data_IF_579277492640
#
_entry.id   IF_579277492640
#
_cell.length_a   1.000
_cell.length_b   1.000
_cell.length_c   1.000
_cell.angle_alpha   90.00
_cell.angle_beta   90.00
_cell.angle_gamma   90.00
#
_symmetry.space_group_name_H-M   'P 1'
#
loop_
_entity.id
_entity.type
_entity.pdbx_description
1 polymer ?
#
# COMPACT_ATOMS: atom_id res chain seq x y z
N UNK A 1 -9.22 -3.13 -19.59
CA UNK A 1 -9.62 -1.82 -19.70
C UNK A 1 -8.82 -0.45 -19.18
N UNK A 2 -7.84 -0.36 -17.91
CA UNK A 2 -7.26 0.72 -17.51
C UNK A 2 -6.46 1.34 -18.54
N UNK A 3 -6.05 1.54 -19.73
CA UNK A 3 -5.71 2.03 -20.63
C UNK A 3 -6.61 2.61 -21.65
N UNK A 4 -7.64 2.75 -21.39
CA UNK A 4 -8.98 3.16 -22.09
C UNK A 4 -9.34 4.65 -21.64
N UNK A 5 -8.75 5.58 -22.36
CA UNK A 5 -9.30 7.20 -21.24
C UNK A 5 -10.37 8.20 -22.51
N UNK A 6 -11.26 7.45 -22.26
CA UNK A 6 -12.37 7.82 -23.50
C UNK A 6 -13.29 7.82 -22.48
N UNK A 7 -13.94 9.13 -22.32
CA UNK A 7 -15.10 9.25 -21.00
C UNK A 7 -15.97 8.87 -21.79
N UNK A 8 -16.74 8.18 -22.77
CA UNK A 8 -17.93 7.87 -23.07
C UNK A 8 -18.31 6.12 -22.81
N UNK A 9 -16.76 5.69 -23.12
CA UNK A 9 -16.63 4.24 -23.04
C UNK A 9 -16.45 4.18 -21.33
N UNK A 10 -15.84 4.89 -20.63
CA UNK A 10 -15.73 4.63 -19.29
C UNK A 10 -16.90 4.35 -18.12
N UNK A 11 -18.58 5.08 -18.72
CA UNK A 11 -19.33 4.73 -18.44
C UNK A 11 -20.11 3.14 -18.75
N UNK A 12 -19.63 2.59 -19.79
CA UNK A 12 -20.23 1.02 -19.91
C UNK A 12 -19.50 0.36 -19.18
N UNK A 13 -18.13 0.59 -18.73
CA UNK A 13 -17.32 -0.11 -18.05
C UNK A 13 -18.04 -0.47 -16.38
N UNK A 14 -18.70 0.50 -16.14
CA UNK A 14 -19.11 0.27 -14.50
C UNK A 14 -19.62 -0.37 -14.39
N UNK A 15 -20.56 -1.15 -15.13
CA UNK A 15 -21.68 -2.16 -14.86
C UNK A 15 -20.84 -3.31 -14.82
N UNK A 16 -20.30 -3.94 -15.87
CA UNK A 16 -19.26 -4.93 -15.82
C UNK A 16 -18.20 -5.01 -14.54
N UNK A 17 -17.89 -4.00 -14.33
CA UNK A 17 -16.67 -3.62 -12.98
C UNK A 17 -17.21 -3.61 -11.49
N UNK A 18 -18.55 -3.33 -11.43
CA UNK A 18 -19.77 -3.29 -10.51
C UNK A 18 -19.78 -5.04 -10.23
N UNK A 19 -19.87 -5.48 -11.18
CA UNK A 19 -19.83 -7.25 -11.28
C UNK A 19 -18.94 -8.18 -11.03
N UNK A 20 -17.05 -7.65 -11.55
CA UNK A 20 -16.43 -7.93 -11.08
C UNK A 20 -15.97 -7.49 -9.39
N UNK A 21 -16.03 -6.70 -8.92
CA UNK A 21 -16.42 -6.29 -7.57
C UNK A 21 -16.67 -7.43 -6.71
N UNK A 22 -18.08 -8.21 -6.57
CA UNK A 22 -18.79 -8.93 -6.27
C UNK A 22 -18.53 -10.36 -7.09
N UNK A 23 -17.56 -10.54 -7.81
CA UNK A 23 -17.64 -12.37 -8.20
C UNK A 23 -16.76 -12.92 -7.26
N UNK A 24 -17.46 -14.37 -7.64
CA UNK A 24 -16.64 -15.26 -6.57
C UNK A 24 -15.44 -15.65 -6.36
N UNK A 25 -14.75 -15.02 -7.81
CA UNK A 25 -13.18 -15.64 -7.81
C UNK A 25 -12.37 -14.15 -7.24
N UNK A 26 -11.69 -14.56 -6.01
CA UNK A 26 -10.93 -13.43 -5.63
C UNK A 26 -10.10 -12.99 -6.40
N UNK A 27 -9.46 -13.74 -7.60
CA UNK A 27 -8.59 -13.29 -8.65
C UNK A 27 -9.33 -11.84 -9.10
N UNK A 28 -10.56 -12.10 -9.88
CA UNK A 28 -10.96 -11.17 -10.31
C UNK A 28 -11.46 -9.92 -9.22
N UNK A 29 -12.00 -10.34 -8.20
CA UNK A 29 -12.04 -9.44 -7.39
C UNK A 29 -10.69 -7.96 -6.27
N UNK A 30 -9.64 -8.89 -6.54
CA UNK A 30 -8.34 -8.04 -6.78
C UNK A 30 -8.25 -7.34 -7.88
N UNK A 31 -8.73 -7.72 -9.22
CA UNK A 31 -7.67 -6.68 -10.09
C UNK A 31 -9.18 -5.76 -10.80
N UNK A 32 -10.51 -6.23 -10.30
CA UNK A 32 -11.55 -4.87 -10.27
C UNK A 32 -10.87 -4.26 -9.23
N UNK A 33 -10.87 -3.85 -8.01
CA UNK A 33 -10.09 -3.65 -6.85
C UNK A 33 -8.88 -2.25 -7.91
N UNK A 34 -8.37 -3.13 -8.44
CA UNK A 34 -7.38 -1.91 -8.93
C UNK A 34 -7.92 -1.04 -10.27
N UNK A 35 -8.67 -1.56 -10.74
CA UNK A 35 -9.45 -0.89 -11.98
C UNK A 35 -10.14 0.38 -11.49
N UNK A 36 -10.51 0.37 -10.41
CA UNK A 36 -11.57 1.06 -9.68
C UNK A 36 -10.26 2.15 -9.43
N UNK A 37 -9.26 2.28 -9.43
CA UNK A 37 -8.16 3.19 -9.14
C UNK A 37 -7.75 3.47 -10.53
N UNK A 38 -7.82 3.35 -11.48
CA UNK A 38 -7.29 3.52 -12.92
C UNK A 38 -8.42 4.34 -13.43
N UNK A 39 -9.91 3.59 -13.29
CA UNK A 39 -11.13 4.39 -13.85
C UNK A 39 -11.27 5.58 -12.74
N UNK A 40 -10.78 5.83 -11.15
CA UNK A 40 -10.76 6.94 -11.03
C UNK A 40 -9.56 8.22 -11.22
N UNK A 41 -8.63 7.93 -11.97
CA UNK A 41 -7.62 8.71 -12.35
C UNK A 41 -8.03 9.37 -13.72
N UNK A 42 -8.98 8.94 -14.27
CA UNK A 42 -9.57 8.40 -15.39
C UNK A 42 -11.19 10.07 -15.62
N UNK A 43 -11.67 9.18 -14.65
CA UNK A 43 -12.68 9.70 -14.53
C UNK A 43 -13.53 9.58 -12.70
N UNK A 44 -12.45 11.24 -11.92
CA UNK A 44 -12.74 10.75 -10.06
C UNK A 44 -14.56 11.23 -10.05
N UNK A 45 -15.09 12.03 -10.57
CA UNK A 45 -16.40 12.05 -9.91
C UNK A 45 -17.50 10.87 -10.88
N UNK A 46 -17.00 10.27 -11.60
CA UNK A 46 -17.87 8.88 -11.78
C UNK A 46 -17.52 8.06 -11.14
N UNK A 47 -16.50 7.70 -9.93
CA UNK A 47 -15.98 6.69 -9.35
C UNK A 47 -17.00 6.65 -8.08
N UNK A 48 -17.07 8.40 -7.22
CA UNK A 48 -17.86 8.35 -6.36
C UNK A 48 -19.20 8.27 -6.67
N UNK A 49 -19.90 9.02 -7.41
CA UNK A 49 -21.33 8.82 -8.03
C UNK A 49 -21.56 7.51 -8.33
N UNK A 50 -20.76 6.50 -8.69
CA UNK A 50 -21.16 5.29 -8.58
C UNK A 50 -20.96 4.46 -7.20
N UNK A 51 -20.65 4.69 -6.04
CA UNK A 51 -20.37 4.27 -5.35
C UNK A 51 -19.10 3.08 -5.39
N UNK A 52 -18.52 3.40 -6.08
CA UNK A 52 -17.25 2.72 -6.08
C UNK A 52 -16.44 2.72 -5.12
N UNK A 53 -16.38 3.69 -4.00
CA UNK A 53 -15.62 4.28 -2.92
C UNK A 53 -16.01 2.49 -1.80
N UNK A 54 -17.46 2.98 -1.87
CA UNK A 54 -18.21 1.82 -0.38
C UNK A 54 -17.91 0.56 -0.98
N UNK A 55 -17.78 -0.01 -2.54
CA UNK A 55 -17.16 -1.32 -2.77
C UNK A 55 -16.17 -1.43 -2.15
N UNK A 56 -14.91 -0.26 -2.41
CA UNK A 56 -13.77 -1.15 -2.27
C UNK A 56 -12.93 -1.03 -0.64
N UNK A 57 -14.78 0.07 0.28
CA UNK A 57 -14.31 -0.02 1.83
C UNK A 57 -14.80 -1.54 2.13
N UNK A 58 -15.64 -2.23 1.18
CA UNK A 58 -16.29 -3.59 1.78
C UNK A 58 -15.11 -4.47 1.54
N UNK A 59 -14.65 -4.80 0.14
CA UNK A 59 -13.96 -5.41 0.39
C UNK A 59 -12.06 -5.26 1.21
N UNK A 60 -12.32 -4.51 2.04
CA UNK A 60 -11.34 -4.39 3.14
C UNK A 60 -11.70 -5.59 3.96
N UNK A 61 -12.92 -5.57 4.02
CA UNK A 61 -13.33 -7.21 5.10
C UNK A 61 -13.37 -8.38 4.22
N UNK A 62 -12.91 -8.30 2.74
CA UNK A 62 -13.09 -10.06 2.02
C UNK A 62 -12.18 -10.93 3.21
N UNK A 63 -12.82 -12.13 2.63
CA UNK A 63 -11.90 -13.53 3.41
C UNK A 63 -10.37 -13.54 2.48
N UNK A 64 -9.84 -12.97 1.62
CA UNK A 64 -9.10 -13.21 0.81
C UNK A 64 -7.68 -12.42 1.17
N UNK A 65 -6.90 -12.42 1.54
CA UNK A 65 -5.30 -11.47 2.09
C UNK A 65 -5.31 -10.69 0.88
N UNK A 66 -4.87 -11.43 -0.33
CA UNK A 66 -5.16 -10.50 -2.12
C UNK A 66 -5.67 -9.67 -2.01
N UNK A 67 -7.10 -9.74 -2.00
CA UNK A 67 -8.37 -8.84 -2.22
C UNK A 67 -7.95 -7.96 -1.22
N UNK A 68 -7.70 -7.74 -0.07
CA UNK A 68 -7.72 -7.02 1.08
C UNK A 68 -6.24 -5.85 0.25
N UNK A 69 -5.26 -6.50 0.40
CA UNK A 69 -4.25 -5.85 0.02
C UNK A 69 -4.29 -5.22 -1.09
N UNK A 70 -4.72 -5.33 -2.31
CA UNK A 70 -4.97 -4.62 -3.31
C UNK A 70 -6.46 -3.39 -3.53
N UNK A 71 -7.47 -3.47 -2.44
CA UNK A 71 -8.23 -2.92 -1.83
C UNK A 71 -7.32 -1.71 -1.44
N UNK A 72 -6.84 -1.76 -0.09
CA UNK A 72 -5.84 -1.05 0.74
C UNK A 72 -5.40 -0.02 -0.92
N UNK A 73 -4.35 -0.92 -1.80
CA UNK A 73 -3.52 -0.28 -2.34
C UNK A 73 -4.62 1.21 -3.47
N UNK A 74 -5.53 0.30 -3.87
CA UNK A 74 -6.71 1.20 -4.62
C UNK A 74 -7.20 2.13 -3.77
N UNK A 75 -7.43 2.34 -2.74
CA UNK A 75 -7.60 3.80 -1.54
C UNK A 75 -6.69 4.46 -1.33
N UNK A 76 -5.62 3.47 -0.93
CA UNK A 76 -4.53 4.23 -0.87
C UNK A 76 -4.09 5.51 -1.75
N UNK A 77 -4.08 4.71 -3.19
CA UNK A 77 -3.96 5.61 -4.75
C UNK A 77 -5.07 6.89 -5.00
N UNK A 78 -6.11 6.25 -4.49
CA UNK A 78 -7.20 7.07 -4.52
C UNK A 78 -7.09 8.45 -3.86
N UNK A 79 -7.02 7.95 -2.45
CA UNK A 79 -6.65 9.01 -1.96
C UNK A 79 -5.36 10.10 -1.81
N UNK A 80 -4.35 9.33 -2.51
CA UNK A 80 -3.00 10.69 -2.52
C UNK A 80 -3.67 11.58 -3.53
N UNK A 81 -4.33 10.73 -4.85
CA UNK A 81 -4.87 11.82 -6.20
C UNK A 81 -6.08 12.73 -5.75
N UNK A 82 -6.67 12.22 -4.74
CA UNK A 82 -8.30 13.25 -4.20
C UNK A 82 -7.65 14.09 -3.36
N UNK A 83 -8.10 15.54 -3.94
CA UNK A 83 -7.41 16.67 -3.20
C UNK A 83 -8.74 16.96 -1.64
N UNK A 84 -9.23 15.97 -1.49
CA UNK A 84 -9.99 15.79 -0.27
C UNK A 84 -9.74 16.07 1.18
N UNK A 85 -8.19 15.63 1.45
CA UNK A 85 -7.49 15.49 2.34
C UNK A 85 -8.23 14.81 3.67
N UNK A 86 -9.31 14.10 3.28
CA UNK A 86 -9.80 13.08 4.35
C UNK A 86 -9.53 11.86 4.13
N UNK A 87 -9.19 10.81 5.09
CA UNK A 87 -8.52 9.62 4.71
C UNK A 87 -10.14 8.75 4.36
N UNK A 88 -9.72 8.08 3.29
CA UNK A 88 -10.58 7.02 2.65
C UNK A 88 -10.86 5.57 3.52
N UNK A 89 -9.92 5.54 3.84
CA UNK A 89 -9.90 4.06 4.75
C UNK A 89 -9.94 4.66 6.47
N UNK A 90 -10.91 4.07 6.54
CA UNK A 90 -11.79 4.19 8.03
C UNK A 90 -10.85 3.22 8.98
N UNK A 91 -9.83 3.46 9.47
CA UNK A 91 -8.86 2.55 10.57
C UNK A 91 -9.57 2.14 11.75
N UNK A 92 -10.53 1.25 11.87
CA UNK A 92 -11.10 0.70 13.42
C UNK A 92 -10.41 -0.41 13.70
N UNK A 93 -10.12 -0.59 14.98
CA UNK A 93 -9.61 -1.65 15.73
C UNK A 93 -9.60 -3.03 14.46
N UNK A 94 -11.00 -3.15 14.39
CA UNK A 94 -11.21 -4.46 13.29
C UNK A 94 -10.74 -4.49 12.12
N UNK A 95 -10.70 -3.05 11.68
CA UNK A 95 -10.04 -3.29 10.18
C UNK A 95 -8.64 -3.53 10.34
N UNK A 96 -7.82 -2.56 11.34
CA UNK A 96 -6.33 -2.84 11.46
C UNK A 96 -6.26 -4.36 11.78
N UNK A 97 -6.78 -5.17 12.63
CA UNK A 97 -6.96 -6.71 12.59
C UNK A 97 -6.73 -7.55 11.53
N UNK A 98 -7.81 -7.04 10.86
CA UNK A 98 -7.85 -7.53 9.29
C UNK A 98 -6.70 -7.18 8.37
N UNK A 99 -5.90 -6.41 8.36
CA UNK A 99 -4.99 -5.75 8.08
C UNK A 99 -3.66 -6.20 8.45
N UNK A 100 -3.75 -6.77 9.25
CA UNK A 100 -2.15 -7.55 10.41
C UNK A 100 -2.83 -9.13 9.81
N UNK A 101 -3.35 -9.67 9.79
CA UNK A 101 -4.03 -10.88 9.56
C UNK A 101 -3.36 -10.69 8.36
N UNK A 102 -4.05 -10.17 7.14
CA UNK A 102 -3.63 -10.22 5.97
C UNK A 102 -2.28 -9.52 5.47
N UNK A 103 -1.59 -9.04 6.16
CA UNK A 103 -0.16 -9.03 6.20
C UNK A 103 0.69 -10.16 6.22
N UNK A 104 0.18 -11.22 6.93
CA UNK A 104 0.91 -12.43 7.15
C UNK A 104 1.40 -13.32 5.95
N UNK A 105 -0.58 -13.30 4.45
CA UNK A 105 -0.48 -14.23 4.48
C UNK A 105 -0.74 -13.51 2.88
N UNK A 106 -0.31 -12.48 2.52
CA UNK A 106 -0.57 -11.44 1.03
C UNK A 106 1.08 -10.98 0.42
N UNK A 107 0.92 -10.93 -0.86
CA UNK A 107 2.61 -10.67 -1.32
C UNK A 107 3.21 -9.69 -0.95
N UNK A 108 4.59 -9.53 -1.26
CA UNK A 108 5.71 -8.75 -0.71
C UNK A 108 4.62 -7.43 -0.94
N UNK A 109 4.48 -6.87 -1.89
CA UNK A 109 3.64 -5.58 -2.83
C UNK A 109 2.82 -5.03 -1.99
N UNK A 110 1.70 -6.27 -1.60
CA UNK A 110 0.34 -6.16 -0.32
C UNK A 110 1.03 -5.76 1.00
N UNK A 111 2.19 -6.48 1.84
CA UNK A 111 2.69 -6.33 3.01
C UNK A 111 3.06 -4.51 2.75
N UNK A 112 3.76 -4.07 1.34
CA UNK A 112 4.07 -2.52 1.31
C UNK A 112 3.16 -1.95 1.28
N UNK A 113 2.07 -1.76 0.80
CA UNK A 113 0.80 -1.17 0.83
C UNK A 113 0.09 -1.08 2.39
N UNK A 114 -0.31 -2.51 3.18
CA UNK A 114 -0.93 -2.60 4.23
C UNK A 114 0.15 -2.08 5.56
N UNK A 115 1.73 -2.17 4.95
CA UNK A 115 2.19 -1.05 6.17
C UNK A 115 2.37 0.01 6.06
N UNK A 116 2.28 0.96 4.42
CA UNK A 116 2.18 2.14 4.88
C UNK A 116 0.76 2.72 5.03
N UNK A 117 -0.16 2.19 4.73
CA UNK A 117 -1.64 2.42 5.02
C UNK A 117 -1.36 2.63 7.07
N UNK A 118 -0.99 1.22 7.47
CA UNK A 118 -0.84 1.58 8.88
C UNK A 118 -0.14 2.51 9.42
N UNK A 119 1.24 2.96 8.63
CA UNK A 119 1.87 4.00 9.22
C UNK A 119 1.19 5.60 9.27
N UNK A 120 -0.21 5.30 8.78
CA UNK A 120 -0.93 6.84 8.87
C UNK A 120 -1.79 6.71 10.29
N UNK A 121 -1.94 5.24 10.41
CA UNK A 121 -2.77 5.40 11.62
C UNK A 121 -2.35 5.63 12.86
N UNK A 122 -3.06 6.02 14.20
CA UNK A 122 -2.39 6.94 15.18
C UNK A 122 -3.16 5.99 16.22
N UNK A 123 -2.53 5.06 17.23
CA UNK A 123 -3.19 4.21 18.51
C UNK A 123 -3.54 4.74 19.25
N UNK A 124 -4.50 4.26 19.62
CA UNK A 124 -5.53 4.88 20.63
C UNK A 124 -5.01 4.80 21.98
N UNK A 125 -4.65 3.69 22.05
CA UNK A 125 -3.86 3.19 23.75
C UNK A 125 -2.15 2.75 23.10
N UNK A 126 -1.50 2.95 23.99
CA UNK A 126 -0.17 2.08 24.11
C UNK A 126 0.19 0.79 23.74
N UNK A 127 -1.44 0.18 24.51
CA UNK A 127 -1.16 -1.90 24.68
C UNK A 127 -1.35 -1.68 23.49
N UNK A 128 -2.47 -1.15 21.97
CA UNK A 128 -3.04 -1.65 21.07
C UNK A 128 -1.54 -1.04 20.05
N UNK A 129 -0.64 -0.06 20.36
CA UNK A 129 0.33 0.26 19.36
C UNK A 129 1.67 -0.65 19.81
N UNK A 130 2.01 -1.72 21.21
CA UNK A 130 2.74 -2.35 20.87
C UNK A 130 2.56 -3.61 20.74
N UNK A 131 0.91 -3.91 20.70
CA UNK A 131 0.39 -5.18 19.99
C UNK A 131 1.00 -4.76 18.58
N UNK A 132 0.61 -4.00 17.69
CA UNK A 132 1.05 -3.94 16.40
C UNK A 132 2.18 -3.66 15.97
N UNK A 133 3.64 -3.35 16.68
CA UNK A 133 4.61 -3.05 16.98
C UNK A 133 5.14 -4.90 16.83
N UNK A 134 4.42 -6.11 17.69
CA UNK A 134 4.92 -7.11 17.96
C UNK A 134 4.45 -7.70 16.64
N UNK A 135 3.17 -7.68 16.23
CA UNK A 135 3.06 -8.58 14.49
C UNK A 135 3.80 -7.93 13.63
N UNK A 136 4.17 -6.57 13.96
CA UNK A 136 5.03 -5.77 12.23
C UNK A 136 6.55 -6.54 12.54
N UNK A 137 7.17 -6.67 13.95
CA UNK A 137 8.36 -6.82 14.08
C UNK A 137 9.13 -8.19 13.42
N UNK A 138 8.79 -9.09 12.74
CA UNK A 138 9.02 -10.24 12.09
C UNK A 138 9.24 -9.55 10.78
N UNK A 139 8.73 -8.52 10.32
CA UNK A 139 8.37 -7.87 8.51
C UNK A 139 10.39 -7.43 8.55
N UNK A 140 11.24 -7.39 9.57
CA UNK A 140 12.55 -6.16 9.98
C UNK A 140 13.38 -7.64 9.08
N UNK A 141 13.34 -8.80 9.32
CA UNK A 141 14.07 -9.96 8.34
C UNK A 141 13.50 -10.70 7.25
N UNK A 142 12.61 -9.62 6.63
CA UNK A 142 12.16 -9.84 5.36
C UNK A 142 13.13 -9.50 4.64
N UNK A 143 13.08 -10.54 3.13
CA UNK A 143 14.46 -10.72 2.05
C UNK A 143 14.49 -9.20 1.27
N UNK A 144 13.23 -8.70 1.12
CA UNK A 144 12.67 -7.75 0.32
C UNK A 144 12.12 -6.47 1.49
N UNK A 145 13.71 -5.06 1.16
CA UNK A 145 14.16 -4.41 0.97
C UNK A 145 12.77 -3.05 1.43
N UNK A 146 11.67 -3.57 0.42
CA UNK A 146 10.69 -2.22 0.27
C UNK A 146 10.03 -2.38 1.79
N UNK A 147 10.25 -4.22 1.99
CA UNK A 147 9.09 -4.33 3.17
C UNK A 147 9.58 -4.44 4.38
N UNK A 148 11.03 -4.39 4.67
CA UNK A 148 11.84 -3.86 5.51
C UNK A 148 11.61 -2.16 6.13
N UNK A 149 11.90 -1.42 5.08
CA UNK A 149 11.99 -0.29 4.84
C UNK A 149 10.42 0.19 5.55
N UNK A 150 9.42 -0.06 4.66
CA UNK A 150 8.01 0.40 5.34
C UNK A 150 7.58 -0.30 6.40
N UNK A 151 8.13 -1.44 7.04
CA UNK A 151 7.93 -1.90 8.87
C UNK A 151 9.01 -1.02 9.85
N UNK A 152 9.87 -0.27 9.41
CA UNK A 152 10.96 -0.10 10.02
C UNK A 152 9.89 1.56 10.04
N UNK A 153 9.43 2.62 9.24
CA UNK A 153 8.87 3.47 9.05
C UNK A 153 7.81 3.46 9.68
N UNK A 154 6.79 2.50 10.19
CA UNK A 154 5.73 2.90 10.87
C UNK A 154 6.24 2.03 12.42
N UNK A 155 7.52 1.23 13.11
CA UNK A 155 8.07 0.89 13.85
C UNK A 155 8.25 2.37 14.98
N UNK A 156 8.79 3.07 13.89
CA UNK A 156 9.69 4.13 14.02
C UNK A 156 8.31 5.71 14.38
N UNK A 157 7.56 5.40 13.89
CA UNK A 157 6.41 6.16 14.40
C UNK A 157 5.44 5.73 16.02
N UNK A 158 5.33 4.51 15.50
CA UNK A 158 5.08 4.35 16.96
C UNK A 158 5.53 4.35 17.97
N UNK A 159 6.55 4.17 17.81
CA UNK A 159 8.09 4.22 19.26
C UNK A 159 7.70 5.56 19.90
N UNK A 160 8.03 6.94 18.71
CA UNK A 160 7.50 8.47 19.06
C UNK A 160 6.28 8.55 20.08
N UNK A 161 5.40 7.60 20.09
CA UNK A 161 3.86 7.54 20.42
C UNK A 161 3.92 7.11 21.95
N UNK A 162 4.78 5.71 21.98
CA UNK A 162 4.87 5.18 23.05
C UNK A 162 5.60 6.04 23.94
N UNK A 163 6.47 7.26 23.69
CA UNK A 163 7.56 7.69 24.59
C UNK A 163 8.82 6.72 25.10
N UNK A 164 10.11 7.81 24.96
CA UNK A 164 11.28 6.63 24.77
C UNK A 164 11.64 6.05 25.96
N UNK A 165 11.23 5.89 27.32
CA UNK A 165 11.68 5.20 28.32
C UNK A 165 10.86 3.94 28.65
N UNK A 166 10.10 3.33 27.84
CA UNK A 166 9.31 2.16 28.31
C UNK A 166 10.55 0.69 27.39
N UNK A 167 10.47 -0.10 28.91
CA UNK A 167 11.87 -1.25 28.07
C UNK A 167 11.36 -1.97 26.93
N UNK A 168 10.15 -1.68 26.61
CA UNK A 168 9.30 -2.85 24.85
C UNK A 168 10.29 -1.43 24.19
N UNK A 169 9.97 -0.08 24.22
CA UNK A 169 11.08 0.93 23.29
C UNK A 169 12.42 0.34 23.22
N UNK A 170 12.77 0.33 24.38
CA UNK A 170 14.50 0.29 23.94
C UNK A 170 14.80 -1.53 23.75
N UNK A 171 14.41 -2.82 23.99
CA UNK A 171 14.36 -3.76 22.90
C UNK A 171 13.93 -3.80 21.52
N UNK A 172 12.88 -2.88 21.23
CA UNK A 172 12.71 -2.71 19.44
C UNK A 172 13.84 -1.98 19.07
N UNK A 173 14.34 -1.07 19.85
CA UNK A 173 15.35 -0.15 18.97
C UNK A 173 16.14 -1.57 18.65
N UNK A 174 16.81 -1.98 19.10
CA UNK A 174 17.98 -3.14 19.47
C UNK A 174 17.71 -4.17 18.28
N UNK A 175 16.60 -4.36 18.17
CA UNK A 175 15.55 -5.49 16.75
C UNK A 175 15.84 -4.75 15.73
N UNK A 176 15.22 -3.38 15.64
CA UNK A 176 15.46 -2.24 14.32
C UNK A 176 16.71 -1.89 14.05
N UNK A 177 18.15 -1.74 14.49
CA UNK A 177 19.06 -1.39 14.21
C UNK A 177 19.76 -2.83 13.27
N UNK A 178 19.84 -3.94 13.60
CA UNK A 178 20.38 -4.51 12.69
C UNK A 178 19.54 -4.44 11.05
N UNK A 179 18.37 -4.47 10.71
CA UNK A 179 17.48 -4.05 10.24
C UNK A 179 17.57 -2.61 9.19
N UNK A 180 17.88 -1.92 10.10
CA UNK A 180 18.59 -0.55 9.23
C UNK A 180 20.07 -0.64 9.01
N UNK A 181 20.73 -1.84 9.29
CA UNK A 181 22.03 -1.80 9.05
C UNK A 181 22.31 -2.10 7.76
N UNK A 182 21.36 -3.83 7.42
CA UNK A 182 20.88 -4.31 6.29
C UNK A 182 20.56 -3.70 5.16
N UNK A 183 19.57 -2.55 5.67
CA UNK A 183 18.81 -1.62 4.34
C UNK A 183 19.74 -0.83 3.52
N UNK A 184 21.10 -0.19 4.82
CA UNK A 184 21.89 0.72 4.37
C UNK A 184 23.10 -0.26 3.76
N UNK A 185 23.11 -1.02 3.77
CA UNK A 185 24.13 -1.39 3.03
C UNK A 185 23.99 -2.09 1.92
N UNK A 186 22.67 -2.23 1.78
CA UNK A 186 21.87 -2.91 0.65
C UNK A 186 21.97 -1.55 -0.19
N UNK A 187 20.97 -0.51 0.29
CA UNK A 187 21.33 0.91 -0.48
C UNK A 187 22.64 1.35 -1.05
N UNK A 188 23.97 0.99 0.04
CA UNK A 188 25.27 1.32 -0.52
C UNK A 188 25.84 0.63 -1.54
N UNK A 189 25.16 -0.52 -2.01
CA UNK A 189 25.71 -1.24 -2.54
C UNK A 189 24.82 -1.14 -3.92
N UNK A 190 23.47 -0.52 -3.67
CA UNK A 190 22.95 -0.08 -5.09
C UNK A 190 23.79 0.49 -5.88
N UNK A 191 23.65 2.12 -4.97
CA UNK A 191 24.60 2.85 -5.14
C UNK A 191 25.82 3.10 -5.90
N UNK A 192 26.85 2.23 -5.43
CA UNK A 192 27.62 1.48 -6.43
C UNK A 192 27.38 0.71 -7.88
N UNK A 193 26.87 -0.16 -7.60
CA UNK A 193 26.40 -0.47 -9.33
C UNK A 193 26.13 0.20 -9.83
N UNK A 194 24.88 1.39 -9.62
CA UNK A 194 23.78 2.43 -10.33
C UNK A 194 25.35 3.34 -10.81
N UNK A 195 26.57 3.83 -9.98
CA UNK A 195 27.40 4.22 -10.43
C UNK A 195 28.64 3.98 -11.29
N UNK A 196 29.07 2.51 -11.29
CA UNK A 196 29.84 1.81 -12.28
C UNK A 196 29.06 1.09 -13.44
N UNK A 197 27.68 1.20 -13.44
CA UNK A 197 27.39 0.77 -14.92
C UNK A 197 26.21 1.74 -15.41
N UNK A 198 26.38 2.69 -15.44
CA UNK A 198 25.09 3.70 -16.20
C UNK A 198 24.75 3.52 -17.34
N UNK A 199 24.95 2.12 -18.06
CA UNK A 199 24.36 1.76 -19.51
C UNK A 199 23.50 0.67 -19.06
N UNK A 200 23.37 0.25 -18.28
CA UNK A 200 22.37 -0.92 -17.88
C UNK A 200 21.26 -0.10 -17.60
N UNK A 201 20.94 1.18 -17.49
CA UNK A 201 19.55 1.88 -16.85
C UNK A 201 19.21 2.50 -17.48
N UNK A 202 20.06 2.82 -18.35
CA UNK A 202 19.51 3.72 -19.72
C UNK A 202 18.04 4.10 -20.68
N UNK A 203 17.56 2.41 -20.60
CA UNK A 203 16.01 2.66 -20.86
C UNK A 203 14.42 2.84 -19.46
N UNK A 204 15.32 3.17 -18.42
CA UNK A 204 14.65 3.49 -17.02
C UNK A 204 14.78 5.09 -16.60
N UNK A 205 15.69 5.86 -17.87
CA UNK A 205 15.70 7.49 -17.84
C UNK A 205 14.55 7.92 -17.50
N UNK A 206 14.45 9.27 -16.76
CA UNK A 206 12.97 10.13 -16.48
C UNK A 206 13.34 10.98 -17.94
N UNK A 207 13.96 10.78 -18.70
CA UNK A 207 14.11 11.30 -20.31
C UNK A 207 13.19 11.04 -21.09
N UNK A 208 12.96 9.75 -21.30
CA UNK A 208 12.50 9.30 -22.66
C UNK A 208 11.06 9.01 -22.37
N UNK A 209 10.22 9.73 -21.54
CA UNK A 209 9.08 10.54 -21.82
C UNK A 209 8.61 11.75 -22.64
N UNK A 210 9.17 12.17 -23.52
CA UNK A 210 8.41 13.18 -24.59
C UNK A 210 7.43 11.76 -25.55
N UNK A 211 6.61 11.59 -25.05
CA UNK A 211 5.42 11.09 -26.72
C UNK A 211 5.84 11.79 -27.76
N UNK A 212 6.70 11.45 -28.43
CA UNK A 212 6.73 12.46 -30.17
C UNK A 212 4.90 11.89 -30.42
N UNK A 213 4.50 13.49 -30.29
CA UNK A 213 3.22 13.43 -31.56
C UNK A 213 3.40 12.56 -32.85
N UNK A 214 2.66 11.28 -32.98
CA UNK A 214 2.19 11.03 -34.28
C UNK A 214 1.28 11.61 -34.35
N UNK A 215 0.67 12.44 -35.48
CA UNK A 215 -0.57 12.93 -36.59
C UNK A 215 -1.59 11.59 -36.54
#
# INVERSE_FOLDING_TARGET
MGCIRVDKITEYLCEPLRKCLKDEDPYVRKTAAVAVAKLHDINANLVEEQGFLDSLRELLGDSNPMVVANAVAALSEINESSSTGQPLIEMNTTTINKLLTALNECTEWGQVFILDSLSSYNPKDDREAQSICERITPRLAHANAAVVLSAVKVLMKYMEMMGQDTDFVNNLVKVIHPGLHTLLTLLSSYRHLYRNSPRLWSPFSPRSRRCSTWL
#
